data_IF_218842462226
#
_entry.id   IF_218842462226
#
_cell.length_a   1.000
_cell.length_b   1.000
_cell.length_c   1.000
_cell.angle_alpha   90.00
_cell.angle_beta   90.00
_cell.angle_gamma   90.00
#
_symmetry.space_group_name_H-M   'P 1'
#
loop_
_entity.id
_entity.type
_entity.pdbx_description
1 polymer ?
#
# COMPACT_ATOMS: atom_id res chain seq x y z
N UNK A 1 -25.64 3.25 48.53
CA UNK A 1 -24.75 3.38 47.59
C UNK A 1 -25.56 1.61 47.33
N UNK A 2 -26.13 1.93 46.46
CA UNK A 2 -26.52 0.30 45.63
C UNK A 2 -25.78 0.10 44.67
N UNK A 3 -24.85 -0.75 44.47
CA UNK A 3 -23.91 -0.81 43.68
C UNK A 3 -24.75 -1.48 42.27
N UNK A 4 -24.90 -0.91 41.01
CA UNK A 4 -25.16 -0.72 39.93
C UNK A 4 -24.17 -1.40 38.97
N UNK A 5 -24.66 -2.66 39.37
CA UNK A 5 -23.57 -3.99 38.07
C UNK A 5 -23.68 -3.80 37.14
N UNK A 6 -22.79 -3.01 36.40
CA UNK A 6 -22.71 -3.19 34.62
C UNK A 6 -23.02 -4.44 34.02
N UNK A 7 -23.94 -4.48 34.08
CA UNK A 7 -24.32 -5.84 33.23
C UNK A 7 -23.58 -5.74 31.63
N UNK A 8 -22.19 -5.87 31.43
CA UNK A 8 -22.34 -5.92 30.14
C UNK A 8 -22.55 -6.61 28.65
N UNK A 9 -22.37 -5.90 27.78
CA UNK A 9 -23.66 -6.62 26.59
C UNK A 9 -23.58 -7.63 26.36
N UNK A 10 -22.81 -8.62 27.01
CA UNK A 10 -23.28 -10.20 26.76
C UNK A 10 -24.08 -11.09 27.47
N UNK A 11 -24.56 -10.32 28.54
CA UNK A 11 -25.86 -11.21 29.18
C UNK A 11 -26.89 -10.59 29.07
N UNK A 12 -27.10 -9.71 28.12
CA UNK A 12 -28.47 -9.32 27.12
C UNK A 12 -29.08 -10.46 26.41
N UNK A 13 -28.13 -11.32 26.07
CA UNK A 13 -28.05 -12.17 24.78
C UNK A 13 -29.18 -13.62 25.10
N UNK A 14 -28.79 -13.86 26.91
CA UNK A 14 -29.72 -14.57 27.08
C UNK A 14 -30.73 -14.77 27.43
N UNK A 15 -31.35 -13.33 27.85
CA UNK A 15 -32.80 -12.70 28.48
C UNK A 15 -33.86 -12.69 27.48
N UNK A 16 -33.72 -13.38 26.12
CA UNK A 16 -34.92 -13.83 25.45
C UNK A 16 -35.84 -12.98 24.77
N UNK A 17 -35.64 -11.64 24.64
CA UNK A 17 -36.41 -10.48 24.17
C UNK A 17 -35.56 -11.08 22.36
N UNK A 18 -36.98 -11.61 22.04
CA UNK A 18 -36.90 -12.59 20.02
C UNK A 18 -37.45 -11.18 19.73
N UNK A 19 -37.96 -9.72 20.33
CA UNK A 19 -39.49 -9.69 19.42
C UNK A 19 -38.98 -8.80 18.44
N UNK A 20 -37.73 -8.55 18.14
CA UNK A 20 -36.77 -7.64 17.57
C UNK A 20 -36.67 -8.77 15.57
N UNK A 21 -37.54 -7.95 14.28
CA UNK A 21 -37.54 -9.09 13.59
C UNK A 21 -36.45 -9.63 12.70
N UNK A 22 -35.22 -9.11 13.07
CA UNK A 22 -34.25 -10.10 12.52
C UNK A 22 -33.64 -11.36 13.24
N UNK A 23 -34.22 -11.47 14.69
CA UNK A 23 -34.17 -12.36 15.66
C UNK A 23 -35.46 -13.35 14.95
N UNK A 24 -36.64 -13.37 14.89
CA UNK A 24 -37.53 -13.45 14.82
C UNK A 24 -37.10 -14.10 13.57
N UNK A 25 -36.43 -13.84 12.40
CA UNK A 25 -36.04 -14.08 11.21
C UNK A 25 -34.85 -15.76 11.02
N UNK A 26 -34.38 -15.64 12.26
CA UNK A 26 -33.32 -16.28 12.61
C UNK A 26 -33.80 -17.43 13.01
N UNK A 27 -35.40 -17.30 14.03
CA UNK A 27 -35.82 -18.68 14.46
C UNK A 27 -36.76 -19.43 13.27
N UNK A 28 -36.87 -18.64 12.19
CA UNK A 28 -37.75 -19.15 11.31
C UNK A 28 -36.95 -19.93 9.92
N UNK A 29 -35.66 -19.14 9.75
CA UNK A 29 -34.50 -20.25 9.55
C UNK A 29 -33.87 -21.19 10.05
N UNK A 30 -33.73 -21.37 11.40
CA UNK A 30 -33.50 -22.50 12.12
C UNK A 30 -34.33 -24.04 11.99
N UNK A 31 -35.77 -23.53 11.75
CA UNK A 31 -36.66 -24.80 11.18
C UNK A 31 -36.73 -25.09 9.84
N UNK A 32 -36.12 -24.26 8.98
CA UNK A 32 -36.09 -24.87 7.43
C UNK A 32 -34.58 -24.74 6.69
N UNK A 33 -33.36 -24.95 7.46
CA UNK A 33 -32.28 -25.36 7.18
C UNK A 33 -32.11 -26.31 7.29
N UNK A 34 -31.28 -26.85 6.33
CA UNK A 34 -31.03 -28.53 5.97
C UNK A 34 -29.90 -28.68 5.51
N UNK A 35 -28.88 -27.70 5.26
CA UNK A 35 -27.66 -27.79 5.05
C UNK A 35 -26.86 -28.52 5.98
N UNK A 36 -25.11 -29.12 6.11
CA UNK A 36 -24.31 -29.35 6.41
C UNK A 36 -23.99 -28.38 7.28
N UNK A 37 -23.56 -28.17 8.87
CA UNK A 37 -22.98 -26.93 9.52
C UNK A 37 -23.85 -25.67 10.19
N UNK A 38 -25.24 -25.99 9.51
CA UNK A 38 -26.05 -24.27 9.69
C UNK A 38 -26.49 -24.20 10.93
N UNK A 39 -26.63 -24.65 12.15
CA UNK A 39 -25.84 -24.52 13.33
C UNK A 39 -25.04 -23.46 13.46
N UNK A 40 -23.81 -23.83 13.12
CA UNK A 40 -22.72 -22.84 13.32
C UNK A 40 -22.71 -20.89 12.78
N UNK A 41 -24.02 -21.32 11.66
CA UNK A 41 -23.70 -20.06 10.68
C UNK A 41 -24.76 -19.17 11.32
N UNK A 42 -26.07 -19.92 11.65
CA UNK A 42 -26.86 -19.34 12.92
C UNK A 42 -26.38 -18.48 13.88
N UNK A 43 -25.82 -19.32 14.64
CA UNK A 43 -25.19 -18.27 15.48
C UNK A 43 -24.42 -17.49 15.22
N UNK A 44 -23.26 -17.34 14.31
CA UNK A 44 -22.56 -16.26 13.73
C UNK A 44 -23.75 -15.19 13.11
N UNK A 45 -24.74 -15.62 12.62
CA UNK A 45 -26.03 -14.62 12.13
C UNK A 45 -26.37 -13.76 13.14
N UNK A 46 -26.88 -14.58 14.55
CA UNK A 46 -27.52 -13.92 15.64
C UNK A 46 -26.33 -13.29 16.63
N UNK A 47 -25.00 -13.45 16.59
CA UNK A 47 -23.94 -12.82 16.89
C UNK A 47 -23.84 -11.56 16.33
N UNK A 48 -23.72 -11.23 14.99
CA UNK A 48 -23.80 -10.57 13.80
C UNK A 48 -24.76 -9.16 13.81
N UNK A 49 -25.80 -9.62 14.71
CA UNK A 49 -27.21 -8.77 14.83
C UNK A 49 -26.44 -7.54 15.67
N UNK A 50 -25.89 -8.39 17.13
CA UNK A 50 -25.13 -7.01 18.04
C UNK A 50 -24.52 -6.83 17.64
N UNK A 51 -23.43 -7.19 17.06
CA UNK A 51 -22.19 -6.88 17.28
C UNK A 51 -21.43 -6.38 15.78
N UNK A 52 -22.30 -6.67 14.15
CA UNK A 52 -21.57 -6.33 12.88
C UNK A 52 -22.80 -5.49 12.44
N UNK A 53 -23.70 -4.44 13.21
CA UNK A 53 -24.09 -3.60 12.43
C UNK A 53 -25.22 -4.31 11.44
N UNK A 54 -26.19 -3.71 10.52
CA UNK A 54 -27.31 -4.17 9.54
C UNK A 54 -26.60 -4.32 8.09
N UNK A 55 -25.12 -4.21 7.82
CA UNK A 55 -24.55 -4.80 7.33
C UNK A 55 -23.91 -6.17 7.20
N UNK A 56 -23.04 -6.58 8.19
CA UNK A 56 -22.52 -7.50 8.57
C UNK A 56 -24.25 -9.08 8.72
N UNK A 57 -25.10 -8.64 9.19
CA UNK A 57 -26.10 -9.05 9.60
C UNK A 57 -26.67 -9.85 8.03
N UNK A 58 -26.62 -8.82 7.37
CA UNK A 58 -27.36 -8.99 5.95
C UNK A 58 -26.06 -9.65 5.27
N UNK A 59 -25.03 -9.60 5.23
CA UNK A 59 -23.80 -10.46 4.49
C UNK A 59 -23.88 -12.19 5.05
N UNK A 60 -24.38 -12.02 6.26
CA UNK A 60 -24.13 -13.54 6.99
C UNK A 60 -25.50 -14.20 6.01
N UNK A 61 -26.09 -13.51 6.09
CA UNK A 61 -27.80 -13.53 5.73
C UNK A 61 -27.84 -13.98 4.62
N UNK A 62 -27.21 -13.81 3.54
CA UNK A 62 -26.77 -13.81 2.19
C UNK A 62 -26.42 -14.92 1.95
N UNK A 63 -25.16 -15.38 2.89
CA UNK A 63 -24.30 -16.61 2.39
C UNK A 63 -25.79 -17.96 3.10
N UNK A 64 -25.87 -17.65 4.64
CA UNK A 64 -26.88 -18.70 4.44
C UNK A 64 -28.33 -19.33 3.75
N UNK A 65 -28.70 -18.31 3.01
CA UNK A 65 -29.34 -18.39 1.82
C UNK A 65 -28.99 -19.29 0.69
N UNK A 66 -27.82 -18.64 0.06
CA UNK A 66 -27.13 -18.97 -0.56
C UNK A 66 -26.68 -20.44 -0.58
N UNK A 67 -25.84 -20.95 0.46
CA UNK A 67 -25.62 -22.23 0.99
C UNK A 67 -26.95 -23.64 0.93
N UNK A 68 -27.97 -22.70 1.58
CA UNK A 68 -29.01 -23.72 1.59
C UNK A 68 -29.59 -23.93 0.14
N UNK A 69 -29.59 -22.84 -1.03
CA UNK A 69 -29.47 -23.14 -2.45
C UNK A 69 -28.98 -23.97 -3.01
N UNK A 70 -27.45 -23.72 -2.66
CA UNK A 70 -26.54 -24.77 -3.45
C UNK A 70 -26.35 -25.84 -2.88
N UNK A 71 -27.00 -26.59 -1.69
CA UNK A 71 -27.10 -27.46 -0.58
C UNK A 71 -28.41 -28.43 -1.93
N UNK A 72 -29.31 -27.69 -1.85
CA UNK A 72 -30.87 -28.07 -2.45
C UNK A 72 -30.49 -28.44 -4.30
N UNK A 73 -29.04 -27.83 -4.59
CA UNK A 73 -28.96 -27.93 -6.28
C UNK A 73 -29.15 -26.76 -6.51
N UNK A 74 -29.84 -25.65 -6.10
CA UNK A 74 -30.41 -24.82 -6.98
C UNK A 74 -29.15 -23.40 -7.39
N UNK A 75 -29.06 -23.23 -8.51
CA UNK A 75 -27.90 -22.83 -9.22
C UNK A 75 -28.56 -21.81 -9.62
N UNK A 76 -30.05 -21.20 -9.56
CA UNK A 76 -30.84 -20.24 -10.57
C UNK A 76 -30.17 -18.98 -10.11
N UNK A 77 -28.97 -18.44 -9.37
CA UNK A 77 -28.74 -17.33 -9.00
C UNK A 77 -27.73 -16.78 -10.23
N UNK A 78 -28.10 -15.46 -10.78
CA UNK A 78 -27.56 -15.15 -12.18
C UNK A 78 -25.98 -15.08 -11.95
N UNK A 79 -25.26 -15.17 -10.60
CA UNK A 79 -23.51 -15.05 -10.68
C UNK A 79 -23.01 -16.89 -11.18
N UNK A 80 -24.17 -17.66 -10.52
CA UNK A 80 -23.64 -19.24 -10.70
C UNK A 80 -24.31 -19.43 -11.96
N UNK A 81 -25.14 -19.14 -12.42
CA UNK A 81 -25.87 -19.03 -13.91
C UNK A 81 -24.48 -18.56 -15.05
N UNK A 82 -24.18 -18.03 -15.02
CA UNK A 82 -23.09 -16.80 -15.50
C UNK A 82 -21.69 -17.78 -15.38
N UNK A 83 -21.50 -18.49 -14.24
CA UNK A 83 -20.12 -19.04 -14.15
C UNK A 83 -20.50 -20.56 -14.82
N UNK A 84 -21.78 -21.18 -14.47
CA UNK A 84 -21.63 -22.51 -15.21
C UNK A 84 -22.19 -22.35 -17.13
N UNK A 85 -22.68 -21.28 -17.34
CA UNK A 85 -22.01 -20.76 -18.96
C UNK A 85 -20.69 -21.01 -19.29
N UNK A 86 -20.00 -20.14 -18.19
CA UNK A 86 -18.76 -19.99 -18.53
C UNK A 86 -18.16 -21.42 -18.72
N UNK A 87 -18.14 -22.21 -17.62
CA UNK A 87 -17.38 -23.27 -17.34
C UNK A 87 -17.65 -24.40 -18.80
N UNK A 88 -18.83 -24.26 -19.28
CA UNK A 88 -18.97 -25.18 -20.35
C UNK A 88 -17.97 -24.71 -21.72
N UNK A 89 -16.92 -23.75 -21.65
CA UNK A 89 -16.12 -23.33 -22.68
C UNK A 89 -14.53 -23.35 -21.97
N UNK A 90 -14.83 -23.24 -21.00
CA UNK A 90 -13.12 -23.57 -20.15
C UNK A 90 -12.15 -24.48 -20.40
N UNK A 91 -11.16 -24.50 -20.65
CA UNK A 91 -10.38 -25.29 -21.36
C UNK A 91 -8.52 -25.10 -21.04
N UNK A 92 -8.25 -24.07 -20.44
CA UNK A 92 -7.11 -23.55 -19.54
C UNK A 92 -6.93 -24.53 -18.47
N UNK A 93 -5.41 -24.88 -17.80
CA UNK A 93 -5.26 -25.67 -17.28
C UNK A 93 -5.61 -24.79 -15.85
N UNK A 94 -5.84 -25.97 -14.41
CA UNK A 94 -6.30 -25.72 -13.37
C UNK A 94 -7.75 -24.17 -13.11
N UNK A 95 -8.69 -24.35 -14.15
CA UNK A 95 -9.72 -23.57 -14.37
C UNK A 95 -11.00 -24.16 -13.36
N UNK A 96 -10.71 -25.63 -13.28
CA UNK A 96 -11.63 -25.90 -11.97
C UNK A 96 -11.17 -25.59 -10.58
N UNK A 97 -10.03 -25.24 -10.06
CA UNK A 97 -9.85 -24.84 -9.38
C UNK A 97 -10.00 -23.27 -9.05
N UNK A 98 -10.09 -21.80 -9.80
CA UNK A 98 -10.82 -20.95 -10.06
C UNK A 98 -12.09 -21.06 -9.66
N UNK A 99 -12.91 -21.96 -10.71
CA UNK A 99 -14.38 -21.62 -10.38
C UNK A 99 -15.02 -22.48 -9.25
N UNK A 100 -13.99 -23.63 -8.61
CA UNK A 100 -14.36 -23.32 -6.97
C UNK A 100 -13.94 -22.33 -6.30
N UNK A 101 -12.95 -21.29 -6.40
CA UNK A 101 -12.81 -20.13 -5.75
C UNK A 101 -13.99 -19.42 -6.30
N UNK A 102 -14.00 -19.01 -7.53
CA UNK A 102 -15.70 -18.50 -7.83
C UNK A 102 -16.93 -18.65 -6.43
N UNK A 103 -17.06 -19.92 -6.80
CA UNK A 103 -18.46 -20.50 -6.03
C UNK A 103 -18.10 -20.21 -4.36
N UNK A 104 -17.11 -20.15 -3.78
CA UNK A 104 -16.42 -19.51 -2.29
C UNK A 104 -16.95 -18.19 -2.30
N UNK A 105 -16.47 -17.49 -3.34
CA UNK A 105 -16.02 -15.89 -3.32
C UNK A 105 -18.28 -15.50 -3.80
N UNK A 106 -18.87 -16.29 -4.29
CA UNK A 106 -20.32 -15.67 -4.22
C UNK A 106 -20.73 -16.12 -2.74
N UNK A 107 -20.31 -17.14 -2.11
CA UNK A 107 -20.77 -17.02 -0.80
C UNK A 107 -20.39 -15.87 -0.04
N UNK A 108 -19.06 -15.54 0.19
CA UNK A 108 -18.38 -14.78 1.58
C UNK A 108 -18.54 -13.39 1.12
N UNK A 109 -18.49 -13.05 -0.62
CA UNK A 109 -17.45 -11.91 -0.89
C UNK A 109 -18.32 -11.39 -2.15
N UNK A 110 -19.31 -11.28 -2.52
CA UNK A 110 -20.15 -11.01 -3.65
C UNK A 110 -19.47 -10.02 -4.76
N UNK A 111 -18.58 -9.27 -4.12
CA UNK A 111 -17.26 -8.41 -5.04
C UNK A 111 -16.48 -9.27 -5.15
N UNK A 112 -15.64 -9.74 -4.61
CA UNK A 112 -14.53 -10.58 -5.01
C UNK A 112 -15.16 -11.91 -6.46
N UNK A 113 -16.33 -12.18 -6.31
CA UNK A 113 -17.03 -13.26 -6.91
C UNK A 113 -16.53 -12.40 -8.71
N UNK A 114 -16.93 -11.13 -8.91
CA UNK A 114 -16.88 -10.33 -10.28
C UNK A 114 -15.09 -10.52 -10.36
N UNK A 115 -14.09 -10.26 -10.00
CA UNK A 115 -12.92 -10.24 -9.59
C UNK A 115 -12.18 -12.01 -10.10
N UNK A 116 -12.78 -12.48 -9.76
CA UNK A 116 -12.65 -14.26 -9.71
C UNK A 116 -13.17 -14.07 -11.51
N UNK A 117 -14.18 -13.76 -11.45
CA UNK A 117 -15.15 -14.41 -13.06
C UNK A 117 -14.26 -14.05 -13.92
N UNK A 118 -13.69 -12.42 -13.63
CA UNK A 118 -13.00 -11.68 -14.71
C UNK A 118 -11.58 -12.09 -15.00
N UNK A 119 -11.12 -13.01 -14.01
CA UNK A 119 -9.67 -13.54 -13.99
C UNK A 119 -9.70 -14.96 -14.74
N UNK A 120 -10.78 -15.52 -14.22
CA UNK A 120 -10.92 -16.41 -15.66
C UNK A 120 -11.39 -16.60 -16.59
N UNK A 121 -12.33 -15.51 -17.39
CA UNK A 121 -13.00 -15.14 -18.48
C UNK A 121 -11.37 -14.95 -18.97
N UNK A 122 -10.31 -13.95 -18.50
CA UNK A 122 -8.97 -13.53 -19.21
C UNK A 122 -8.11 -14.83 -19.49
N UNK A 123 -8.09 -15.40 -18.29
CA UNK A 123 -7.66 -17.16 -18.16
C UNK A 123 -7.85 -17.49 -19.82
N UNK A 124 -9.39 -18.17 -19.90
CA UNK A 124 -9.38 -18.14 -21.02
C UNK A 124 -9.31 -17.67 -22.14
N UNK A 125 -9.46 -16.33 -22.32
CA UNK A 125 -8.96 -15.79 -23.98
C UNK A 125 -7.68 -16.27 -24.34
N UNK A 126 -6.90 -15.90 -23.17
CA UNK A 126 -5.12 -15.96 -23.40
C UNK A 126 -4.92 -17.47 -23.76
N UNK A 127 -5.62 -18.71 -22.87
CA UNK A 127 -5.04 -19.72 -23.83
C UNK A 127 -5.91 -20.55 -24.97
N UNK A 128 -6.67 -19.55 -25.20
CA UNK A 128 -7.40 -19.68 -27.13
C UNK A 128 -6.69 -18.44 -27.55
N UNK A 129 -5.74 -17.80 -27.43
CA UNK A 129 -4.88 -17.13 -28.32
C UNK A 129 -5.61 -15.87 -28.57
N UNK A 130 -6.76 -15.69 -27.86
CA UNK A 130 -7.70 -14.54 -27.84
C UNK A 130 -6.88 -13.19 -27.12
N UNK A 131 -6.68 -12.13 -27.87
CA UNK A 131 -5.40 -11.35 -27.46
C UNK A 131 -6.02 -9.73 -27.96
N UNK A 132 -7.50 -9.79 -28.17
CA UNK A 132 -8.71 -8.93 -28.20
C UNK A 132 -8.70 -7.78 -27.77
N UNK A 133 -8.40 -7.96 -26.42
CA UNK A 133 -8.78 -6.97 -24.64
C UNK A 133 -7.57 -6.07 -25.35
N UNK A 134 -8.20 -4.85 -24.62
CA UNK A 134 -7.24 -3.16 -25.42
C UNK A 134 -6.33 -3.41 -24.03
N UNK A 135 -6.24 -3.55 -22.62
CA UNK A 135 -4.66 -4.07 -22.24
C UNK A 135 -4.05 -4.96 -22.57
N UNK A 136 -4.20 -6.31 -22.64
CA UNK A 136 -3.21 -7.33 -23.46
C UNK A 136 -2.75 -6.71 -24.63
N UNK A 137 -3.87 -6.08 -26.08
CA UNK A 137 -3.21 -5.10 -27.13
C UNK A 137 -2.23 -4.08 -26.89
N UNK A 138 -2.81 -3.24 -25.71
CA UNK A 138 -1.64 -2.16 -25.66
C UNK A 138 -0.21 -3.26 -25.15
N UNK A 139 0.03 -4.06 -24.51
CA UNK A 139 1.62 -4.99 -23.95
C UNK A 139 1.72 -5.65 -25.04
N UNK A 140 1.35 -5.91 -26.16
CA UNK A 140 1.46 -6.36 -27.25
C UNK A 140 2.35 -5.66 -28.35
N UNK A 141 1.25 -4.19 -27.86
CA UNK A 141 2.18 -3.10 -28.89
C UNK A 141 3.47 -2.87 -28.50
N UNK A 142 3.90 -3.05 -27.42
CA UNK A 142 4.67 -1.90 -26.40
C UNK A 142 6.29 -2.93 -27.46
N UNK A 143 7.70 -1.93 -27.86
CA UNK A 143 8.64 -2.33 -28.01
C UNK A 143 9.45 -1.88 -27.65
N UNK A 144 9.94 -2.82 -25.77
CA UNK A 144 10.42 -2.55 -24.66
C UNK A 144 12.07 -3.06 -24.88
N UNK A 145 12.98 -1.86 -24.94
CA UNK A 145 14.50 -1.92 -25.04
C UNK A 145 15.40 -1.92 -23.48
N UNK A 146 14.47 -1.25 -22.49
CA UNK A 146 15.51 -0.55 -21.37
C UNK A 146 16.03 -2.31 -19.78
N UNK A 147 16.57 -1.97 -19.52
CA UNK A 147 17.18 -3.60 -19.07
C UNK A 147 16.11 -3.43 -17.68
N UNK A 148 16.15 -5.01 -17.88
CA UNK A 148 14.68 -5.62 -16.69
C UNK A 148 13.02 -5.45 -17.26
N UNK A 149 12.98 -5.12 -18.60
CA UNK A 149 11.70 -4.97 -18.97
C UNK A 149 11.13 -5.94 -18.85
N UNK A 150 11.09 -7.12 -19.24
CA UNK A 150 10.79 -9.22 -19.78
C UNK A 150 9.86 -8.55 -17.70
N UNK A 151 10.66 -8.30 -16.98
CA UNK A 151 10.20 -8.34 -15.94
C UNK A 151 8.93 -7.93 -14.85
N UNK A 152 9.32 -6.79 -15.89
CA UNK A 152 8.43 -5.37 -15.58
C UNK A 152 7.12 -5.78 -16.26
N UNK A 153 7.07 -6.14 -17.59
CA UNK A 153 6.43 -6.78 -18.40
C UNK A 153 5.33 -7.84 -18.28
N UNK A 154 5.93 -9.09 -17.65
CA UNK A 154 5.17 -10.52 -17.00
C UNK A 154 4.66 -9.68 -15.36
N UNK A 155 4.93 -8.77 -15.19
CA UNK A 155 4.09 -8.46 -13.53
C UNK A 155 2.85 -7.60 -14.68
N UNK A 156 3.21 -7.15 -15.28
CA UNK A 156 1.71 -6.58 -15.83
C UNK A 156 1.45 -7.43 -16.42
N UNK A 157 1.42 -8.67 -17.02
CA UNK A 157 0.84 -9.33 -17.57
C UNK A 157 0.01 -10.47 -16.64
N UNK A 158 0.81 -10.30 -15.94
CA UNK A 158 0.53 -11.43 -14.40
C UNK A 158 -0.70 -10.46 -13.99
N UNK A 159 -0.74 -9.54 -13.44
CA UNK A 159 -1.70 -8.77 -12.49
C UNK A 159 -3.00 -8.57 -13.99
N UNK A 160 -2.74 -8.36 -15.53
CA UNK A 160 -3.79 -8.57 -16.12
C UNK A 160 -4.51 -9.83 -16.48
N UNK A 161 -4.02 -11.00 -16.15
CA UNK A 161 -4.24 -12.33 -15.65
C UNK A 161 -5.08 -12.51 -14.63
N UNK A 162 -4.58 -11.90 -13.31
CA UNK A 162 -5.00 -11.63 -12.07
C UNK A 162 -6.19 -10.98 -12.44
N UNK A 163 -7.14 -10.65 -13.66
CA UNK A 163 -8.18 -9.87 -13.36
C UNK A 163 -8.16 -8.50 -13.40
N UNK A 164 -7.01 -7.94 -12.85
CA UNK A 164 -6.83 -6.64 -12.98
C UNK A 164 -7.06 -5.72 -14.13
N UNK A 165 -7.37 -3.90 -14.06
CA UNK A 165 -6.99 -3.47 -14.82
C UNK A 165 -5.46 -3.00 -15.16
N UNK A 166 -4.73 -2.72 -16.21
CA UNK A 166 -3.03 -2.00 -15.96
C UNK A 166 -3.48 -0.74 -15.48
N UNK A 167 -4.67 0.01 -15.38
CA UNK A 167 -4.77 1.27 -15.05
C UNK A 167 -4.58 1.39 -13.53
N UNK A 168 -5.03 0.01 -12.76
CA UNK A 168 -5.11 0.43 -11.11
C UNK A 168 -3.71 0.40 -10.40
N UNK A 169 -2.38 0.37 -11.39
CA UNK A 169 -1.15 0.37 -10.61
C UNK A 169 0.08 1.23 -11.42
N UNK A 170 -0.89 2.04 -12.64
CA UNK A 170 -0.07 2.87 -13.35
C UNK A 170 0.70 1.70 -14.10
N UNK A 171 0.89 0.47 -14.82
CA UNK A 171 1.46 -0.17 -15.33
C UNK A 171 1.50 0.51 -16.45
N UNK A 172 0.34 1.03 -17.13
CA UNK A 172 1.02 1.41 -18.83
C UNK A 172 1.71 2.89 -18.78
N UNK A 173 1.43 3.46 -18.02
CA UNK A 173 2.36 4.74 -17.18
C UNK A 173 4.07 4.23 -17.43
N UNK A 174 4.20 3.28 -16.16
CA UNK A 174 5.29 2.78 -15.93
C UNK A 174 6.47 2.34 -16.90
N UNK A 175 5.55 1.43 -17.85
CA UNK A 175 5.96 0.70 -18.92
C UNK A 175 6.86 1.82 -20.06
N UNK A 176 5.90 2.32 -20.16
CA UNK A 176 6.01 3.45 -21.18
C UNK A 176 7.16 4.52 -21.00
N UNK A 177 6.76 5.23 -19.64
CA UNK A 177 7.66 6.18 -19.24
C UNK A 177 9.67 5.65 -19.29
N UNK A 178 9.11 4.01 -18.64
CA UNK A 178 10.76 3.75 -18.31
C UNK A 178 11.41 3.30 -19.79
N UNK A 179 10.59 3.06 -20.39
CA UNK A 179 11.24 3.11 -22.07
C UNK A 179 11.78 4.56 -22.91
N UNK A 180 10.87 5.27 -22.33
CA UNK A 180 11.01 6.70 -22.80
C UNK A 180 12.13 7.43 -22.23
N UNK A 181 12.58 7.19 -20.67
CA UNK A 181 13.48 7.83 -20.50
C UNK A 181 14.98 6.22 -20.73
N UNK A 182 14.89 5.53 -20.86
CA UNK A 182 15.71 4.77 -21.75
C UNK A 182 16.41 5.49 -22.84
N UNK A 183 15.57 5.75 -23.61
CA UNK A 183 15.87 6.45 -25.37
C UNK A 183 16.47 7.41 -24.90
N UNK A 184 16.29 8.21 -23.52
CA UNK A 184 17.02 9.65 -23.31
C UNK A 184 15.63 10.49 -23.12
N UNK A 185 14.44 10.22 -23.54
CA UNK A 185 13.46 11.59 -23.46
C UNK A 185 12.96 11.79 -22.03
N UNK A 186 13.06 12.60 -21.31
CA UNK A 186 13.18 13.02 -20.44
C UNK A 186 11.92 14.04 -20.35
N UNK A 187 10.90 14.77 -21.57
CA UNK A 187 10.00 15.77 -21.46
C UNK A 187 8.68 15.61 -20.66
N UNK A 188 8.97 14.52 -20.13
CA UNK A 188 7.57 14.20 -19.28
C UNK A 188 7.65 15.47 -17.72
N UNK A 189 6.91 16.15 -17.67
CA UNK A 189 6.18 17.37 -16.85
C UNK A 189 7.21 17.09 -15.60
N UNK A 190 7.42 16.19 -14.68
CA UNK A 190 8.05 15.64 -13.82
C UNK A 190 9.23 15.28 -14.18
N UNK A 191 10.47 15.24 -14.90
CA UNK A 191 11.40 14.74 -15.31
C UNK A 191 11.96 16.67 -15.56
N UNK A 192 10.95 17.04 -16.56
CA UNK A 192 11.53 18.63 -16.51
C UNK A 192 11.32 19.58 -15.49
N UNK A 193 10.38 19.07 -14.54
CA UNK A 193 10.54 20.13 -13.63
C UNK A 193 12.11 19.74 -12.15
N UNK A 194 12.08 18.45 -12.44
CA UNK A 194 13.90 18.01 -11.83
C UNK A 194 14.58 18.84 -12.52
N UNK A 195 14.85 18.29 -13.17
CA UNK A 195 16.05 18.79 -14.14
C UNK A 195 16.07 20.19 -14.40
N UNK A 196 15.11 21.27 -14.11
CA UNK A 196 15.24 22.36 -14.19
C UNK A 196 15.75 23.11 -12.64
N UNK A 197 15.88 22.14 -11.56
CA UNK A 197 16.48 22.20 -10.50
C UNK A 197 17.67 23.13 -10.26
N UNK A 198 18.64 22.42 -11.29
CA UNK A 198 20.06 23.01 -11.00
C UNK A 198 20.87 22.76 -9.69
N UNK A 199 20.46 21.44 -8.83
CA UNK A 199 21.05 21.31 -7.54
C UNK A 199 22.47 21.35 -7.66
N UNK A 200 23.00 21.38 -6.76
CA UNK A 200 24.37 21.65 -6.14
C UNK A 200 24.72 20.95 -4.69
N UNK A 201 23.69 20.69 -4.05
CA UNK A 201 23.97 20.34 -2.46
C UNK A 201 24.61 19.07 -2.55
N UNK A 202 25.54 18.31 -1.45
CA UNK A 202 26.09 17.14 -1.63
C UNK A 202 25.11 15.79 -1.29
N UNK A 203 25.20 15.22 -2.38
CA UNK A 203 24.25 13.96 -2.10
C UNK A 203 22.88 14.49 -2.98
N UNK A 204 23.03 15.51 -3.85
CA UNK A 204 21.50 15.79 -4.55
C UNK A 204 21.31 14.53 -5.79
N UNK A 205 22.66 14.00 -6.08
CA UNK A 205 22.87 12.65 -7.30
C UNK A 205 21.45 11.74 -6.62
N UNK A 206 21.50 11.10 -5.74
CA UNK A 206 21.22 10.48 -4.75
C UNK A 206 19.60 10.80 -5.17
N UNK A 207 19.28 12.00 -4.41
CA UNK A 207 17.78 12.27 -3.97
C UNK A 207 17.38 12.20 -5.74
N UNK A 208 17.71 12.75 -6.49
CA UNK A 208 17.52 12.93 -7.76
C UNK A 208 17.20 11.48 -8.09
N UNK A 209 18.22 10.56 -8.04
CA UNK A 209 17.98 8.94 -8.68
C UNK A 209 16.62 8.74 -7.57
N UNK A 210 16.54 8.91 -6.72
CA UNK A 210 15.04 8.35 -5.82
C UNK A 210 13.72 8.75 -6.58
N UNK A 211 13.56 10.51 -6.46
CA UNK A 211 12.70 10.52 -7.35
C UNK A 211 12.03 10.27 -8.71
N UNK A 212 13.39 10.07 -9.70
CA UNK A 212 13.39 9.11 -10.99
C UNK A 212 13.08 7.53 -10.87
N UNK A 213 13.69 7.01 -9.71
CA UNK A 213 12.78 5.55 -9.31
C UNK A 213 11.36 5.60 -8.98
N UNK A 214 10.96 6.48 -8.14
CA UNK A 214 9.84 6.96 -8.04
C UNK A 214 8.50 7.24 -8.95
N UNK A 215 8.96 8.15 -10.26
CA UNK A 215 8.32 8.83 -11.36
C UNK A 215 7.92 7.06 -12.01
N UNK A 216 8.96 6.15 -12.55
CA UNK A 216 8.50 5.37 -12.94
C UNK A 216 8.57 3.71 -11.97
N UNK A 217 8.58 3.95 -10.51
CA UNK A 217 7.63 3.01 -9.73
C UNK A 217 6.09 2.32 -9.82
N UNK A 218 6.41 0.85 -10.39
CA UNK A 218 5.31 0.33 -10.76
C UNK A 218 4.22 -0.17 -8.83
N UNK A 219 2.95 0.46 -8.61
CA UNK A 219 2.56 0.43 -7.39
C UNK A 219 2.91 1.27 -6.25
N UNK A 220 2.47 0.98 -5.19
CA UNK A 220 2.09 1.88 -3.97
C UNK A 220 3.13 3.16 -3.63
N UNK A 221 4.50 2.82 -4.25
CA UNK A 221 5.59 3.54 -4.22
C UNK A 221 5.79 4.42 -5.53
N UNK A 222 5.04 4.50 -6.06
CA UNK A 222 5.00 4.96 -7.99
C UNK A 222 4.22 6.48 -7.46
N UNK A 223 4.50 7.66 -7.92
CA UNK A 223 3.80 8.44 -8.07
C UNK A 223 2.07 8.98 -8.23
N UNK A 224 2.25 7.88 -9.79
CA UNK A 224 0.90 7.36 -9.94
C UNK A 224 -0.45 7.05 -9.22
N UNK A 225 0.21 6.26 -7.88
CA UNK A 225 -0.01 5.62 -6.83
C UNK A 225 -1.22 6.62 -5.65
N UNK A 226 0.09 7.31 -5.31
CA UNK A 226 -0.12 8.55 -4.18
C UNK A 226 -1.36 9.52 -4.41
N UNK A 227 -2.28 9.62 -3.72
CA UNK A 227 -3.13 10.70 -3.69
C UNK A 227 -2.71 12.01 -3.64
N UNK A 228 -3.28 12.79 -4.31
CA UNK A 228 -2.45 14.44 -4.04
C UNK A 228 -1.30 14.89 -5.59
N UNK A 229 -0.55 15.64 -4.84
CA UNK A 229 0.84 16.35 -5.66
C UNK A 229 2.07 15.82 -5.20
N UNK A 230 2.31 14.41 -5.11
CA UNK A 230 3.06 13.62 -4.13
C UNK A 230 5.01 14.28 -5.16
N UNK A 231 5.02 13.92 -6.52
CA UNK A 231 5.74 14.30 -7.36
C UNK A 231 6.05 15.88 -6.96
N UNK A 232 5.27 16.92 -6.94
CA UNK A 232 5.39 18.71 -6.10
C UNK A 232 5.97 18.36 -5.16
N UNK A 233 5.34 18.20 -3.94
CA UNK A 233 5.86 18.07 -2.73
C UNK A 233 7.50 17.45 -2.42
N UNK A 234 7.52 16.42 -3.36
CA UNK A 234 9.03 15.57 -3.63
C UNK A 234 10.23 17.41 -4.31
N UNK A 235 9.44 17.94 -5.07
CA UNK A 235 10.32 19.01 -5.82
C UNK A 235 10.72 19.97 -4.92
N UNK A 236 9.64 20.44 -4.15
CA UNK A 236 9.39 21.24 -2.87
C UNK A 236 10.75 21.14 -2.26
N UNK A 237 10.96 19.68 -1.57
CA UNK A 237 11.97 19.00 -0.81
C UNK A 237 13.27 19.63 -1.51
N UNK A 238 12.85 19.07 -2.59
CA UNK A 238 14.50 19.21 -3.13
C UNK A 238 15.03 20.87 -3.28
N UNK A 239 13.92 21.75 -3.89
CA UNK A 239 14.54 23.14 -3.76
C UNK A 239 14.39 23.57 -2.40
N UNK A 240 13.70 22.85 -1.41
CA UNK A 240 13.84 23.29 -0.09
C UNK A 240 15.57 23.30 0.24
N UNK A 241 16.15 21.99 0.05
CA UNK A 241 17.35 21.45 -0.23
C UNK A 241 18.38 22.12 -0.50
N UNK A 242 17.96 22.56 -1.81
CA UNK A 242 18.26 23.74 -2.49
C UNK A 242 19.02 25.13 -2.12
N UNK A 243 17.66 25.30 -1.64
CA UNK A 243 17.45 26.73 -1.32
C UNK A 243 18.49 26.81 0.18
N UNK A 244 18.51 26.19 0.98
CA UNK A 244 19.77 26.04 2.06
C UNK A 244 20.96 25.90 2.25
N UNK A 245 21.12 25.07 0.98
CA UNK A 245 22.51 25.08 0.54
C UNK A 245 22.94 26.39 -0.48
N UNK A 246 22.34 27.00 -0.89
CA UNK A 246 22.19 28.23 -1.89
C UNK A 246 22.72 29.56 -0.39
N UNK A 247 21.66 29.28 0.07
CA UNK A 247 21.58 29.97 1.26
C UNK A 247 22.87 29.98 2.13
N UNK A 248 23.91 28.97 1.72
CA UNK A 248 25.13 29.37 2.50
C UNK A 248 25.79 30.44 1.62
N UNK A 249 25.24 31.84 2.01
CA UNK A 249 26.32 32.94 2.53
C UNK A 249 25.60 33.20 3.78
N UNK A 250 25.80 32.71 4.45
CA UNK A 250 25.61 32.76 6.14
C UNK A 250 24.86 31.51 6.78
N UNK A 251 25.36 31.15 8.04
CA UNK A 251 25.41 29.72 8.74
C UNK A 251 23.87 29.93 9.18
N UNK A 252 22.86 31.13 8.98
CA UNK A 252 21.27 30.85 9.18
C UNK A 252 20.54 29.96 9.42
N UNK A 253 20.95 29.10 9.20
CA UNK A 253 19.75 27.49 8.74
C UNK A 253 20.40 26.39 9.58
N UNK A 254 21.49 26.64 9.97
CA UNK A 254 21.89 25.77 11.36
C UNK A 254 21.67 26.07 12.52
N UNK A 255 20.41 24.81 13.06
CA UNK A 255 20.50 25.29 14.40
C UNK A 255 21.58 25.21 15.42
N UNK A 256 20.75 26.21 16.34
CA UNK A 256 22.33 26.87 17.20
C UNK A 256 23.47 25.88 17.15
N UNK A 257 23.09 24.76 17.95
CA UNK A 257 24.55 24.25 18.11
C UNK A 257 25.01 23.05 16.90
N UNK A 258 24.42 22.90 16.12
CA UNK A 258 25.30 22.55 14.52
C UNK A 258 26.07 23.71 14.32
N UNK A 259 25.65 24.86 14.61
CA UNK A 259 26.50 25.75 13.70
C UNK A 259 27.41 26.21 15.19
N UNK A 260 27.37 25.90 15.97
CA UNK A 260 28.17 26.13 17.22
C UNK A 260 29.34 24.71 16.74
N UNK A 261 29.09 23.61 16.30
CA UNK A 261 30.04 22.38 15.78
C UNK A 261 30.71 23.13 14.60
N UNK A 262 30.02 23.69 13.81
CA UNK A 262 30.54 23.53 12.34
C UNK A 262 31.83 24.99 12.52
N UNK A 263 31.41 26.09 13.57
CA UNK A 263 32.42 27.33 12.90
C UNK A 263 32.89 27.20 13.96
N UNK A 264 33.36 26.27 15.12
CA UNK A 264 34.49 26.44 16.06
C UNK A 264 35.11 25.34 15.71
N UNK A 265 36.75 26.16 15.44
CA UNK A 265 38.36 25.22 15.44
C UNK A 265 38.21 24.36 16.49
N UNK A 266 37.93 23.08 15.95
CA UNK A 266 38.34 21.71 16.76
C UNK A 266 39.69 21.57 16.48
N UNK A 267 40.84 20.90 17.14
CA UNK A 267 42.01 20.35 17.19
C UNK A 267 41.85 18.79 17.38
N UNK A 268 40.90 18.48 18.10
CA UNK A 268 40.88 16.86 18.65
C UNK A 268 41.24 16.37 17.38
N UNK A 269 41.92 14.98 17.56
CA UNK A 269 42.16 13.87 16.17
C UNK A 269 40.98 13.07 15.77
N UNK A 270 40.59 13.28 14.69
CA UNK A 270 39.39 13.03 13.40
C UNK A 270 38.16 14.24 13.99
N UNK A 271 38.46 15.19 14.21
CA UNK A 271 37.19 16.13 14.31
C UNK A 271 36.73 16.60 12.62
N UNK A 272 37.31 16.52 11.57
CA UNK A 272 37.43 17.25 10.20
C UNK A 272 36.15 16.30 9.83
N UNK A 273 36.05 14.69 9.95
CA UNK A 273 35.53 13.92 9.45
C UNK A 273 33.91 13.74 10.06
N UNK A 274 33.85 14.27 11.57
CA UNK A 274 32.94 14.43 12.58
C UNK A 274 31.98 15.74 12.15
N UNK A 275 32.93 16.94 11.67
CA UNK A 275 31.92 18.11 11.40
C UNK A 275 31.79 17.97 9.82
N UNK A 276 32.20 17.22 8.89
CA UNK A 276 31.45 16.85 8.17
C UNK A 276 30.62 16.03 7.79
N UNK A 277 30.29 14.86 9.18
CA UNK A 277 29.17 14.07 9.43
C UNK A 277 28.11 15.16 9.74
N UNK A 278 28.32 16.18 10.27
CA UNK A 278 27.84 16.87 11.17
C UNK A 278 27.09 17.89 10.04
N UNK A 279 27.47 18.22 9.08
CA UNK A 279 27.50 18.93 8.02
C UNK A 279 26.48 18.64 7.13
N UNK A 280 26.69 16.56 6.92
CA UNK A 280 25.45 16.17 5.93
C UNK A 280 24.31 15.69 7.03
N UNK A 281 24.27 15.76 8.08
CA UNK A 281 22.93 15.23 8.65
C UNK A 281 21.62 15.98 9.22
N UNK A 282 20.41 15.31 9.00
CA UNK A 282 19.43 15.95 8.80
C UNK A 282 18.56 16.04 10.34
N UNK A 283 19.46 15.71 10.99
CA UNK A 283 18.67 15.81 12.67
C UNK A 283 18.17 16.79 12.52
N UNK A 284 17.28 17.18 13.72
CA UNK A 284 16.73 17.96 14.53
C UNK A 284 17.18 18.51 15.62
N UNK A 285 18.36 17.23 16.44
CA UNK A 285 18.74 17.54 17.68
C UNK A 285 20.30 17.76 17.78
N UNK A 286 21.19 18.50 17.97
CA UNK A 286 22.66 18.39 18.19
C UNK A 286 23.20 18.71 19.69
N UNK A 287 22.39 18.77 20.35
CA UNK A 287 22.68 19.31 21.78
C UNK A 287 23.74 17.90 22.56
N UNK A 288 23.50 16.75 21.93
CA UNK A 288 24.47 15.93 22.61
C UNK A 288 25.57 15.84 22.03
N UNK A 289 25.27 16.28 20.35
CA UNK A 289 26.65 15.96 19.69
C UNK A 289 27.83 17.09 19.81
N UNK A 290 27.37 18.35 20.64
CA UNK A 290 28.23 19.78 20.62
C UNK A 290 28.45 19.36 22.16
N UNK A 291 27.88 18.77 23.01
CA UNK A 291 28.69 17.79 24.11
C UNK A 291 29.44 16.98 24.13
N UNK A 292 29.29 16.53 22.87
CA UNK A 292 30.55 15.45 22.63
C UNK A 292 31.64 15.64 22.17
N UNK A 293 31.91 16.66 21.26
CA UNK A 293 32.55 17.40 20.64
C UNK A 293 33.68 18.54 21.98
N UNK A 294 32.84 19.18 22.45
CA UNK A 294 33.41 20.01 23.59
C UNK A 294 34.12 18.68 24.18
N UNK A 295 33.72 17.52 24.93
CA UNK A 295 34.36 16.52 26.14
C UNK A 295 35.77 16.43 25.50
N UNK A 296 35.40 15.92 23.69
CA UNK A 296 37.16 15.56 22.83
C UNK A 296 37.59 16.43 23.27
N UNK A 297 37.33 18.02 23.17
CA UNK A 297 38.19 18.98 22.75
C UNK A 297 38.65 18.97 24.44
N UNK A 298 38.45 19.14 25.44
CA UNK A 298 38.79 19.27 26.99
C UNK A 298 39.34 17.91 26.84
N UNK A 299 39.53 16.91 26.56
CA UNK A 299 40.17 15.88 26.77
C UNK A 299 41.84 15.96 25.99
N UNK A 300 41.37 16.54 24.90
CA UNK A 300 42.33 16.44 24.12
C UNK A 300 43.61 17.80 24.51
N UNK A 301 42.75 18.32 25.01
CA UNK A 301 43.80 20.02 25.98
C UNK A 301 44.20 19.85 27.23
N UNK A 302 43.76 18.48 27.83
CA UNK A 302 43.93 18.39 29.12
C UNK A 302 43.22 19.11 30.14
N UNK A 303 41.96 20.32 29.62
CA UNK A 303 41.64 21.43 30.38
C UNK A 303 40.20 21.15 30.88
N UNK A 304 40.03 20.40 32.36
CA UNK A 304 38.95 20.13 32.68
C UNK A 304 38.21 21.20 33.21
N UNK A 305 39.02 22.23 33.71
CA UNK A 305 38.05 23.32 34.22
C UNK A 305 36.32 24.16 34.08
N UNK A 306 36.18 23.57 32.99
CA UNK A 306 34.86 24.17 32.06
C UNK A 306 34.02 23.12 32.09
N UNK A 307 34.29 22.09 32.73
CA UNK A 307 32.66 20.96 32.64
C UNK A 307 31.85 21.27 33.75
N UNK A 308 30.60 21.29 33.51
CA UNK A 308 29.71 21.41 34.80
C UNK A 308 30.06 20.01 36.06
N UNK A 309 29.86 19.04 35.22
CA UNK A 309 30.09 17.62 35.86
C UNK A 309 31.54 17.36 36.56
N UNK A 310 31.97 17.95 36.36
CA UNK A 310 34.01 17.49 36.44
C UNK A 310 34.91 19.01 37.57
N UNK A 311 33.70 20.15 38.17
CA UNK A 311 34.15 21.07 38.31
C UNK A 311 33.17 20.62 40.03
N UNK A 312 34.11 20.30 40.67
CA UNK A 312 33.90 20.03 42.52
C UNK A 312 33.68 21.22 43.12
#
# INVERSE_FOLDING_TARGET
>A
MEEEAATTSADWIGLGDRSHPNLRHVDILKKKLTYEGHGKDLKELEKAHFTKGGLGFKNILHRIRETENLSKGDRSHPNLVRLDKLMKKLTYDGWRDDVQEAEKKHLYSPFDFEYVVRRIERKQKVSVGDRSDKDLKFLDSLRLTYPGWEKDWQQAFDHYIGGFTLRCFGFKFCLTEKQRMHEGDRSHPRLVALDSLKLTYPGWQKDAHKYEQKHVCLGLNGFEMLIGSPADTAIAILKSKQQRYCGIKGASWMLPDQRTIVNTQWTFPGCKEQVKYVLGSTSQNFAGTLEHFQLRQMMHDEDYSNHPLLIK
#
